data_IF_269590207106
#
_entry.id   IF_269590207106
#
_cell.length_a   1.000
_cell.length_b   1.000
_cell.length_c   1.000
_cell.angle_alpha   90.00
_cell.angle_beta   90.00
_cell.angle_gamma   90.00
#
_symmetry.space_group_name_H-M   'P 1'
#
loop_
_entity.id
_entity.type
_entity.pdbx_description
1 polymer ?
#
# COMPACT_ATOMS: atom_id res chain seq x y z
N UNK A 1 10.63 3.38 -1.28
CA UNK A 1 9.39 2.31 -1.36
C UNK A 1 8.76 2.08 -0.34
N UNK A 2 7.30 2.98 -0.35
CA UNK A 2 6.28 3.18 0.71
C UNK A 2 6.39 4.40 1.49
N UNK A 3 7.15 5.76 1.13
CA UNK A 3 7.39 7.28 1.25
C UNK A 3 5.65 7.35 1.23
N UNK A 4 5.11 7.53 0.09
CA UNK A 4 3.66 7.66 -0.65
C UNK A 4 2.29 6.83 0.69
N UNK A 5 2.78 6.05 1.21
CA UNK A 5 2.01 5.22 2.24
C UNK A 5 2.11 6.00 3.70
N UNK A 6 3.65 6.30 4.13
CA UNK A 6 3.52 6.93 5.12
C UNK A 6 3.26 8.03 5.47
N UNK A 7 2.75 8.66 4.27
CA UNK A 7 1.95 10.01 3.80
C UNK A 7 0.94 9.78 4.29
N UNK A 8 0.18 8.62 3.77
CA UNK A 8 -1.55 8.50 3.34
C UNK A 8 -1.87 8.50 5.04
N UNK A 9 -2.78 9.29 5.67
CA UNK A 9 -3.77 9.14 6.51
C UNK A 9 -4.63 8.02 6.63
N UNK A 10 -4.69 7.04 7.43
CA UNK A 10 -5.35 6.24 8.42
C UNK A 10 -4.52 4.64 7.57
N UNK A 11 -3.17 5.01 7.11
CA UNK A 11 -2.16 3.88 7.25
C UNK A 11 -1.53 4.04 8.37
N UNK A 12 -1.47 2.66 9.20
CA UNK A 12 -0.65 2.36 9.99
C UNK A 12 0.55 1.98 10.02
N UNK A 13 0.93 1.12 9.33
CA UNK A 13 1.86 0.44 8.82
C UNK A 13 1.90 -0.05 7.52
N UNK A 14 2.95 0.21 6.98
CA UNK A 14 2.97 -0.74 5.79
C UNK A 14 4.72 -1.90 5.86
N UNK A 15 5.07 -2.67 4.84
CA UNK A 15 6.14 -3.73 4.62
C UNK A 15 6.05 -4.05 3.06
N UNK A 16 7.41 -3.78 2.57
CA UNK A 16 7.48 -5.07 1.54
C UNK A 16 8.00 -5.46 1.18
N UNK A 17 8.25 -7.10 1.49
CA UNK A 17 8.74 -8.11 0.70
C UNK A 17 9.45 -8.09 -0.43
N UNK A 18 10.58 -7.95 -0.61
CA UNK A 18 11.76 -8.06 -1.59
C UNK A 18 11.67 -9.55 -2.57
N UNK A 19 11.49 -10.88 -1.66
CA UNK A 19 11.62 -11.95 -1.97
C UNK A 19 10.11 -12.37 -3.14
N UNK A 20 9.21 -11.96 -2.58
CA UNK A 20 7.82 -12.31 -2.94
C UNK A 20 7.29 -11.37 -3.87
N UNK A 21 7.69 -9.64 -3.68
CA UNK A 21 6.97 -8.61 -4.14
C UNK A 21 5.85 -8.33 -3.63
N UNK A 22 5.37 -8.62 -2.35
CA UNK A 22 4.55 -8.43 -2.05
C UNK A 22 4.51 -7.43 -0.42
N UNK A 23 3.36 -6.33 -0.86
CA UNK A 23 3.42 -5.20 -0.45
C UNK A 23 2.02 -5.36 0.80
N UNK A 24 2.62 -5.45 2.23
CA UNK A 24 1.89 -5.44 3.12
C UNK A 24 1.21 -4.55 3.72
N UNK A 25 -0.18 -3.94 3.92
CA UNK A 25 -0.34 -2.63 4.51
C UNK A 25 -1.09 -2.91 5.37
N UNK A 26 -1.09 -2.17 6.74
CA UNK A 26 -2.28 -1.84 7.57
C UNK A 26 -2.91 -0.82 7.69
N UNK A 27 -4.18 -0.47 7.47
CA UNK A 27 -4.84 0.59 7.55
C UNK A 27 -6.20 0.52 7.89
N UNK A 28 -7.03 1.50 8.39
CA UNK A 28 -8.12 1.59 8.89
C UNK A 28 -8.79 2.24 7.87
N UNK A 29 -10.32 1.25 7.47
CA UNK A 29 -10.83 1.49 5.83
C UNK A 29 -12.08 2.87 6.21
N UNK A 30 -12.28 2.97 7.37
CA UNK A 30 -12.86 3.94 7.46
C UNK A 30 -12.14 5.59 7.24
N UNK A 31 -10.74 5.56 7.19
CA UNK A 31 -10.19 6.40 6.87
C UNK A 31 -9.54 6.85 5.30
N UNK A 32 -9.08 5.83 4.80
CA UNK A 32 -9.02 5.38 3.75
C UNK A 32 -9.12 4.07 2.79
N UNK A 33 -9.00 4.07 1.60
CA UNK A 33 -9.57 3.23 0.93
C UNK A 33 -8.84 2.50 0.10
N UNK A 34 -8.99 1.10 -0.38
CA UNK A 34 -8.22 0.17 -1.39
C UNK A 34 -7.46 1.27 -2.62
N UNK A 35 -8.77 1.69 -3.19
CA UNK A 35 -8.11 2.86 -4.19
C UNK A 35 -6.69 3.56 -3.72
N UNK A 36 -6.81 4.33 -3.10
CA UNK A 36 -5.63 5.03 -2.42
C UNK A 36 -4.46 4.86 -2.19
N UNK A 37 -4.45 2.93 -1.46
CA UNK A 37 -3.64 2.33 -1.19
C UNK A 37 -2.88 1.96 -2.37
N UNK A 38 -3.74 1.90 -3.67
CA UNK A 38 -3.48 0.91 -4.61
C UNK A 38 -2.63 2.37 -5.57
N UNK A 39 -2.72 3.65 -5.09
CA UNK A 39 -2.21 4.80 -5.86
C UNK A 39 -0.81 4.71 -5.07
N UNK A 40 -1.06 4.81 -3.95
CA UNK A 40 0.27 5.37 -3.03
C UNK A 40 1.64 4.43 -3.26
N UNK A 41 0.92 2.97 -3.32
CA UNK A 41 2.04 2.18 -4.18
C UNK A 41 2.51 2.16 -5.76
N UNK A 42 2.01 2.64 -6.36
CA UNK A 42 2.17 2.61 -7.53
C UNK A 42 2.78 3.64 -8.15
N UNK A 43 2.53 4.87 -7.30
CA UNK A 43 3.46 6.42 -7.63
C UNK A 43 4.58 6.45 -6.84
N UNK A 44 5.00 5.19 -6.31
CA UNK A 44 6.60 5.48 -5.79
C UNK A 44 7.34 5.36 -7.12
N UNK A 45 7.81 6.01 -8.02
CA UNK A 45 8.20 6.07 -9.23
C UNK A 45 8.06 5.39 -10.43
N UNK A 46 6.93 5.16 -10.64
CA UNK A 46 6.38 4.77 -11.54
C UNK A 46 7.02 2.86 -11.61
N UNK A 47 7.32 2.16 -10.21
CA UNK A 47 8.15 1.19 -10.49
C UNK A 47 7.31 0.15 -9.91
N UNK A 48 5.88 0.10 -9.44
CA UNK A 48 5.05 -0.99 -9.65
C UNK A 48 4.13 -0.97 -9.75
N UNK A 49 3.14 -1.72 -10.40
CA UNK A 49 1.66 -1.82 -10.51
C UNK A 49 1.08 -3.07 -9.55
N UNK A 50 0.04 -2.92 -9.17
CA UNK A 50 -0.15 -3.45 -8.16
C UNK A 50 -1.36 -4.64 -8.96
N UNK A 51 -0.90 -5.99 -9.10
CA UNK A 51 -1.65 -7.05 -10.16
C UNK A 51 -2.76 -7.28 -9.34
N UNK A 52 -2.24 -8.14 -8.14
CA UNK A 52 -3.55 -9.08 -7.14
C UNK A 52 -3.17 -8.31 -6.19
N UNK A 53 -4.36 -7.82 -4.98
CA UNK A 53 -4.69 -7.66 -4.04
C UNK A 53 -5.44 -8.26 -3.41
N UNK A 54 -5.21 -8.26 -2.16
CA UNK A 54 -5.69 -9.44 -1.11
C UNK A 54 -6.09 -8.74 0.61
N UNK A 55 -7.53 -8.43 0.97
CA UNK A 55 -8.16 -7.53 1.70
C UNK A 55 -8.58 -8.66 2.88
N UNK A 56 -7.39 -8.60 4.01
CA UNK A 56 -7.92 -9.78 5.32
C UNK A 56 -8.24 -8.68 6.26
N UNK A 57 -9.51 -9.10 6.82
CA UNK A 57 -10.69 -8.44 8.23
C UNK A 57 -10.21 -8.85 9.25
#
# INVERSE_FOLDING_TARGET
MGKALDELKGVSSHKFDYETWIFTVIFNPKEVNKEKIIEAVETDEGQFEVKNLKIIQ
#
